data_IF_956035476334
#
_entry.id   IF_956035476334
#
_cell.length_a   1.000
_cell.length_b   1.000
_cell.length_c   1.000
_cell.angle_alpha   90.00
_cell.angle_beta   90.00
_cell.angle_gamma   90.00
#
_symmetry.space_group_name_H-M   'P 1'
#
loop_
_entity.id
_entity.type
_entity.pdbx_description
1 polymer ?
#
# COMPACT_ATOMS: atom_id res chain seq x y z
N UNK A 1 -2.41 -22.68 -15.61
CA UNK A 1 -3.58 -21.85 -14.60
C UNK A 1 -3.32 -20.50 -14.65
N UNK A 2 -2.07 -19.87 -13.94
CA UNK A 2 -1.60 -18.73 -14.16
C UNK A 2 -1.48 -18.24 -15.82
N UNK A 3 -0.79 -18.93 -16.48
CA UNK A 3 -0.42 -18.83 -17.47
C UNK A 3 -1.90 -18.28 -18.81
N UNK A 4 -2.64 -19.36 -17.96
CA UNK A 4 -3.97 -18.46 -19.02
C UNK A 4 -4.60 -17.53 -18.50
N UNK A 5 -4.62 -17.33 -17.33
CA UNK A 5 -5.13 -15.60 -16.75
C UNK A 5 -3.92 -14.81 -17.58
N UNK A 6 -2.64 -14.91 -17.03
CA UNK A 6 -1.70 -13.72 -18.10
C UNK A 6 -2.07 -13.78 -19.31
N UNK A 7 -2.27 -14.77 -20.57
CA UNK A 7 -2.73 -14.25 -21.47
C UNK A 7 -3.66 -13.77 -21.77
N UNK A 8 -4.83 -13.36 -21.02
CA UNK A 8 -6.07 -12.76 -21.04
C UNK A 8 -5.73 -11.81 -20.79
N UNK A 9 -4.97 -10.80 -20.13
CA UNK A 9 -4.62 -9.75 -19.50
C UNK A 9 -3.73 -9.08 -20.37
N UNK A 10 -4.47 -8.72 -21.68
CA UNK A 10 -4.08 -8.52 -22.96
C UNK A 10 -4.83 -7.16 -23.65
N UNK A 11 -5.98 -6.75 -22.75
CA UNK A 11 -6.91 -5.58 -22.97
C UNK A 11 -5.94 -4.05 -22.82
N UNK A 12 -6.65 -3.12 -23.46
CA UNK A 12 -5.68 -2.23 -22.96
C UNK A 12 -5.94 -1.49 -21.72
N UNK A 13 -6.65 -1.66 -20.96
CA UNK A 13 -6.61 -1.14 -19.25
C UNK A 13 -5.83 -1.76 -18.47
N UNK A 14 -5.40 -3.05 -19.23
CA UNK A 14 -4.55 -3.96 -18.01
C UNK A 14 -3.06 -2.95 -18.26
N UNK A 15 -2.72 -2.55 -19.84
CA UNK A 15 -1.80 -1.72 -20.35
C UNK A 15 -1.84 -0.37 -19.44
N UNK A 16 -2.93 -0.05 -19.29
CA UNK A 16 -2.92 1.21 -18.42
C UNK A 16 -2.36 1.39 -16.86
N UNK A 17 -3.22 0.14 -16.44
CA UNK A 17 -2.81 -0.43 -14.96
C UNK A 17 -1.39 -0.52 -14.99
N UNK A 18 -0.68 -1.27 -15.64
CA UNK A 18 0.85 -1.52 -14.99
C UNK A 18 1.13 -0.48 -15.48
N UNK A 19 1.12 0.43 -16.82
CA UNK A 19 1.84 1.80 -17.01
C UNK A 19 1.82 2.34 -15.83
N UNK A 20 0.55 2.63 -15.27
CA UNK A 20 0.90 3.29 -13.72
C UNK A 20 1.12 3.04 -12.42
N UNK A 21 1.03 1.40 -12.80
CA UNK A 21 2.30 1.48 -11.18
C UNK A 21 3.58 1.17 -11.43
N UNK A 22 3.89 0.99 -12.47
CA UNK A 22 5.34 1.30 -13.07
C UNK A 22 5.51 2.73 -12.79
N UNK A 23 4.83 3.59 -13.63
CA UNK A 23 4.81 5.02 -13.28
C UNK A 23 4.89 5.60 -12.27
N UNK A 24 3.59 4.81 -10.97
CA UNK A 24 3.99 5.30 -9.57
C UNK A 24 5.37 4.90 -9.17
N UNK A 25 5.77 3.56 -9.40
CA UNK A 25 7.24 3.58 -8.96
C UNK A 25 8.37 4.33 -9.08
N UNK A 26 8.46 4.61 -10.75
CA UNK A 26 9.33 5.70 -11.40
C UNK A 26 9.01 6.74 -10.76
N UNK A 27 8.00 7.41 -9.79
CA UNK A 27 8.05 8.17 -9.50
C UNK A 27 8.35 8.71 -8.03
N UNK A 28 8.18 7.39 -7.32
CA UNK A 28 8.83 7.37 -5.95
C UNK A 28 10.06 7.12 -5.98
N UNK A 29 10.67 6.61 -6.98
CA UNK A 29 11.84 6.18 -7.16
C UNK A 29 12.46 7.86 -7.76
N UNK A 30 12.03 8.50 -8.45
CA UNK A 30 12.85 10.14 -9.34
C UNK A 30 12.77 11.01 -7.49
N UNK A 31 11.31 10.70 -6.98
CA UNK A 31 11.55 11.27 -5.28
C UNK A 31 12.58 10.58 -4.36
N UNK A 32 12.87 9.80 -4.15
CA UNK A 32 14.03 9.34 -3.37
C UNK A 32 15.22 9.35 -3.89
N UNK A 33 15.84 9.25 -5.28
CA UNK A 33 17.32 10.05 -5.54
C UNK A 33 17.80 10.93 -4.70
N UNK A 34 19.22 10.88 -4.22
CA UNK A 34 20.16 12.06 -3.57
C UNK A 34 19.78 13.32 -4.96
N UNK A 35 19.94 14.16 -4.30
CA UNK A 35 19.68 15.69 -4.71
C UNK A 35 21.24 15.73 -5.87
N UNK A 36 22.27 15.50 -5.80
CA UNK A 36 23.24 15.23 -6.68
C UNK A 36 22.82 14.45 -8.04
N UNK A 37 22.45 13.74 -7.32
CA UNK A 37 21.90 12.32 -9.03
C UNK A 37 20.86 12.95 -9.66
N UNK A 38 19.77 13.85 -8.68
CA UNK A 38 19.18 14.82 -9.40
C UNK A 38 19.08 16.23 -10.27
N UNK A 39 20.04 16.65 -10.35
CA UNK A 39 20.86 17.84 -10.69
C UNK A 39 21.23 17.50 -11.56
N UNK A 40 22.39 16.44 -11.59
CA UNK A 40 22.65 15.71 -13.31
C UNK A 40 21.93 15.30 -14.20
N UNK A 41 20.73 14.73 -13.56
CA UNK A 41 19.44 14.20 -14.56
C UNK A 41 18.45 15.39 -14.70
N UNK A 42 18.68 15.90 -16.00
CA UNK A 42 17.63 16.91 -16.24
C UNK A 42 16.05 16.55 -16.41
N UNK A 43 15.92 16.51 -15.27
CA UNK A 43 14.32 16.36 -14.83
C UNK A 43 13.71 17.33 -14.34
N UNK A 44 12.73 17.78 -15.64
CA UNK A 44 11.68 18.77 -15.79
C UNK A 44 10.70 18.54 -14.19
N UNK A 45 10.79 19.15 -13.75
CA UNK A 45 9.73 19.26 -12.13
C UNK A 45 10.69 18.77 -11.63
N UNK A 46 12.11 18.66 -11.26
CA UNK A 46 12.53 18.58 -9.90
C UNK A 46 12.11 18.93 -8.56
N UNK A 47 12.47 20.21 -8.65
CA UNK A 47 11.68 21.42 -7.37
C UNK A 47 10.08 20.69 -7.07
N UNK A 48 9.43 20.59 -8.15
CA UNK A 48 8.39 19.74 -7.69
C UNK A 48 8.20 18.60 -6.58
N UNK A 49 8.79 17.41 -7.09
CA UNK A 49 8.90 16.49 -6.80
C UNK A 49 9.95 16.14 -5.26
N UNK A 50 10.86 17.44 -4.98
CA UNK A 50 11.24 17.59 -3.53
C UNK A 50 10.65 18.36 -3.03
N UNK A 51 9.28 18.97 -3.20
CA UNK A 51 8.17 19.56 -2.17
C UNK A 51 7.37 18.81 -1.79
N UNK A 52 7.25 17.03 -2.78
CA UNK A 52 6.52 16.04 -2.15
C UNK A 52 7.31 15.79 -1.19
N UNK A 53 8.86 15.60 -0.71
CA UNK A 53 9.48 15.00 -0.21
C UNK A 53 9.54 15.29 1.23
N UNK A 54 9.48 16.65 1.63
CA UNK A 54 9.76 17.86 2.65
C UNK A 54 8.42 17.92 3.28
N UNK A 55 7.93 17.56 4.56
CA UNK A 55 6.97 18.09 5.82
C UNK A 55 6.93 19.28 5.37
N UNK A 56 6.40 20.28 5.36
CA UNK A 56 5.83 21.33 5.41
C UNK A 56 4.25 21.47 6.30
N UNK A 57 4.71 22.25 6.97
CA UNK A 57 3.42 22.44 8.08
C UNK A 57 2.11 23.45 7.89
N UNK A 58 1.59 23.13 6.47
CA UNK A 58 1.04 24.30 5.77
C UNK A 58 0.46 23.61 5.10
N UNK A 59 -1.15 24.31 4.76
CA UNK A 59 -2.46 22.91 3.50
C UNK A 59 -1.56 23.08 2.19
N UNK A 60 -0.88 23.59 1.57
CA UNK A 60 -0.17 22.91 0.47
C UNK A 60 0.70 21.49 1.13
N UNK A 61 1.33 21.89 2.05
CA UNK A 61 1.89 20.46 2.76
C UNK A 61 1.58 19.25 2.84
N UNK A 62 0.62 19.63 3.41
CA UNK A 62 -0.62 18.38 3.67
C UNK A 62 -0.93 18.19 2.35
N UNK A 63 -1.12 18.69 1.09
CA UNK A 63 -2.02 18.15 0.20
C UNK A 63 -0.77 17.36 -1.18
N UNK A 64 0.53 18.29 -0.78
CA UNK A 64 1.83 16.88 -1.08
C UNK A 64 1.85 15.72 -0.71
N UNK A 65 2.15 15.85 0.82
CA UNK A 65 2.04 14.37 1.59
C UNK A 65 1.12 13.49 1.28
N UNK A 66 -0.09 13.81 1.42
CA UNK A 66 -1.47 13.14 1.06
C UNK A 66 -1.33 12.75 -0.38
N UNK A 67 -0.57 13.28 -1.28
CA UNK A 67 -0.42 12.62 -3.09
C UNK A 67 0.50 11.50 -2.92
N UNK A 68 1.80 11.95 -2.21
CA UNK A 68 2.73 10.93 -1.55
C UNK A 68 2.58 9.68 -1.65
N UNK A 69 1.58 9.69 -0.06
CA UNK A 69 1.04 8.35 0.21
C UNK A 69 -0.36 7.85 -0.79
N UNK A 70 -0.74 8.47 -1.40
CA UNK A 70 -1.54 8.63 -2.59
C UNK A 70 -0.71 7.36 -3.72
N UNK A 71 0.63 7.94 -4.12
CA UNK A 71 1.23 7.50 -5.10
C UNK A 71 1.95 6.04 -4.85
N UNK A 72 2.36 6.14 -2.99
CA UNK A 72 2.58 5.07 -2.61
C UNK A 72 1.86 3.75 -2.39
N UNK A 73 0.47 3.78 -2.11
CA UNK A 73 -0.50 3.52 -1.82
C UNK A 73 -1.14 2.55 -3.40
N UNK A 74 -1.13 3.07 -3.87
CA UNK A 74 -1.31 3.01 -5.37
C UNK A 74 -0.16 1.80 -5.97
N UNK A 75 0.96 2.66 -6.09
CA UNK A 75 2.31 1.55 -6.02
C UNK A 75 2.40 0.27 -5.64
N UNK A 76 2.31 0.42 -4.39
CA UNK A 76 2.49 -0.83 -3.51
C UNK A 76 1.08 -2.04 -3.50
N UNK A 77 0.35 -0.99 -3.39
CA UNK A 77 -1.14 -2.47 -3.51
C UNK A 77 -2.24 -2.35 -4.48
N UNK A 78 -1.77 -1.71 -5.60
CA UNK A 78 -2.46 -2.01 -6.97
C UNK A 78 -2.02 -3.36 -7.63
N UNK A 79 -0.35 -4.10 -7.33
CA UNK A 79 -0.41 -5.21 -7.71
C UNK A 79 -1.14 -6.41 -6.54
N UNK A 80 -1.21 -6.03 -5.55
CA UNK A 80 -1.73 -6.68 -4.99
C UNK A 80 -3.35 -7.05 -5.18
N UNK A 81 -3.93 -6.25 -5.63
CA UNK A 81 -5.29 -6.52 -6.32
C UNK A 81 -5.60 -6.91 -7.30
N UNK A 82 -4.00 -7.18 -7.99
CA UNK A 82 -4.81 -8.11 -9.55
C UNK A 82 -5.04 -9.48 -9.77
N UNK A 83 -5.68 -10.00 -9.04
CA UNK A 83 -5.85 -11.10 -9.04
C UNK A 83 -7.69 -10.74 -9.48
N UNK A 84 -7.89 -10.44 -8.12
CA UNK A 84 -9.06 -9.79 -8.19
C UNK A 84 -9.97 -8.94 -9.08
N UNK A 85 -8.49 -7.95 -9.62
CA UNK A 85 -9.47 -7.29 -10.94
C UNK A 85 -9.71 -7.92 -12.04
N UNK A 86 -8.46 -9.32 -12.52
CA UNK A 86 -8.72 -10.32 -13.19
C UNK A 86 -10.03 -11.17 -12.98
N UNK A 87 -10.55 -11.64 -11.93
CA UNK A 87 -11.84 -12.37 -11.95
C UNK A 87 -12.81 -11.49 -11.89
N UNK A 88 -12.91 -10.27 -11.27
CA UNK A 88 -13.75 -9.50 -12.03
C UNK A 88 -14.26 -9.55 -13.36
N UNK A 89 -13.02 -9.26 -13.98
CA UNK A 89 -13.47 -8.83 -15.86
C UNK A 89 -13.95 -10.04 -16.51
N UNK A 90 -13.29 -11.15 -15.63
CA UNK A 90 -13.70 -12.78 -16.01
C UNK A 90 -15.13 -13.15 -15.78
N UNK A 91 -15.51 -12.47 -14.60
CA UNK A 91 -17.14 -12.87 -14.22
C UNK A 91 -18.37 -11.70 -15.25
N UNK A 92 -17.57 -10.56 -15.66
CA UNK A 92 -17.93 -9.70 -16.88
C UNK A 92 -18.66 -9.78 -17.85
N UNK A 93 -17.93 -10.84 -18.62
CA UNK A 93 -17.84 -11.97 -19.84
C UNK A 93 -19.84 -12.08 -19.91
N UNK A 94 -20.40 -12.42 -18.30
CA UNK A 94 -21.31 -13.33 -18.22
C UNK A 94 -22.63 -11.96 -17.88
N UNK A 95 -22.59 -10.82 -17.93
CA UNK A 95 -23.15 -9.98 -17.27
C UNK A 95 -22.44 -8.05 -17.40
N UNK A 96 -23.38 -7.03 -17.57
CA UNK A 96 -23.01 -5.82 -18.08
C UNK A 96 -22.33 -5.59 -16.70
N UNK A 97 -20.92 -4.82 -16.68
CA UNK A 97 -19.88 -4.50 -15.74
C UNK A 97 -19.39 -3.03 -15.83
N UNK A 98 -19.17 -2.76 -15.19
CA UNK A 98 -18.09 -1.27 -15.05
C UNK A 98 -16.89 -1.19 -13.95
N UNK A 99 -16.05 -2.13 -14.82
CA UNK A 99 -14.65 -2.67 -14.49
C UNK A 99 -13.69 -0.61 -13.58
N UNK A 100 -14.43 0.25 -14.49
CA UNK A 100 -14.05 1.53 -14.23
C UNK A 100 -14.82 1.87 -12.85
N UNK A 101 -15.98 1.78 -12.59
CA UNK A 101 -16.70 2.31 -11.57
C UNK A 101 -16.09 1.19 -10.24
N UNK A 102 -15.69 0.00 -10.65
CA UNK A 102 -15.29 -0.91 -9.38
C UNK A 102 -13.40 -0.27 -8.98
N UNK A 103 -13.06 -0.08 -10.15
CA UNK A 103 -11.59 0.97 -9.68
C UNK A 103 -11.76 2.07 -8.93
N UNK A 104 -12.96 2.74 -9.30
CA UNK A 104 -12.76 4.23 -8.32
C UNK A 104 -13.21 4.09 -6.87
N UNK A 105 -14.08 3.29 -6.76
CA UNK A 105 -14.62 2.65 -5.55
C UNK A 105 -13.35 1.92 -5.21
N UNK A 106 -12.55 1.08 -5.20
CA UNK A 106 -11.32 0.67 -4.71
C UNK A 106 -10.40 1.76 -4.14
N UNK A 107 -9.80 2.69 -5.04
CA UNK A 107 -8.94 4.21 -5.16
C UNK A 107 -9.76 4.79 -4.01
N UNK A 108 -10.89 5.11 -4.09
CA UNK A 108 -11.53 6.02 -2.68
C UNK A 108 -11.13 5.41 -1.51
N UNK A 109 -11.40 4.43 -1.29
CA UNK A 109 -10.72 3.72 0.11
C UNK A 109 -9.26 4.11 0.51
N UNK A 110 -8.02 4.01 -0.87
CA UNK A 110 -7.15 4.32 -0.79
C UNK A 110 -6.79 5.81 -0.36
N UNK A 111 -7.34 6.44 -1.36
CA UNK A 111 -7.35 8.14 -1.14
C UNK A 111 -7.88 8.49 0.73
N UNK A 112 -8.73 7.71 0.99
CA UNK A 112 -9.34 7.94 2.12
C UNK A 112 -7.85 7.19 3.35
N UNK A 113 -7.03 6.36 3.02
CA UNK A 113 -6.40 5.73 3.99
C UNK A 113 -5.13 6.95 3.62
N UNK A 114 -4.85 7.23 2.44
CA UNK A 114 -3.64 8.38 2.29
C UNK A 114 -3.82 9.54 2.79
N UNK A 115 -5.07 9.99 2.72
CA UNK A 115 -5.38 11.26 3.71
C UNK A 115 -5.15 11.56 5.77
N UNK A 116 -5.30 9.84 6.10
CA UNK A 116 -5.72 9.72 7.35
C UNK A 116 -4.30 9.12 7.83
N UNK A 117 -3.36 9.20 6.97
CA UNK A 117 -1.84 8.42 6.95
C UNK A 117 -0.78 10.02 6.72
N UNK A 118 -1.15 11.03 5.96
CA UNK A 118 -1.14 11.90 5.81
C UNK A 118 -0.79 12.62 7.03
N UNK A 119 -2.09 12.61 7.78
CA UNK A 119 -2.90 13.66 9.12
C UNK A 119 -1.90 13.25 10.47
N UNK A 120 -1.51 11.53 10.45
CA UNK A 120 -0.81 10.64 11.58
C UNK A 120 0.97 11.55 11.08
N UNK A 121 1.31 11.45 9.78
CA UNK A 121 2.79 11.96 9.40
C UNK A 121 2.78 13.50 10.23
N UNK A 122 1.56 14.07 9.63
CA UNK A 122 1.82 15.34 10.37
C UNK A 122 1.96 15.63 11.70
N UNK A 123 0.33 15.03 12.16
CA UNK A 123 0.61 14.84 13.89
C UNK A 123 1.87 14.73 14.55
N UNK A 124 2.69 13.56 13.98
CA UNK A 124 4.01 13.17 14.31
C UNK A 124 4.98 13.76 14.49
N UNK A 125 4.60 14.57 13.56
CA UNK A 125 5.93 15.12 12.72
C UNK A 125 6.26 16.58 13.68
N UNK A 126 4.96 17.09 14.09
CA UNK A 126 4.35 18.31 14.85
C UNK A 126 4.51 17.81 16.52
N UNK A 127 4.79 16.53 16.93
CA UNK A 127 5.45 16.28 18.01
C UNK A 127 6.75 15.83 18.06
N UNK A 128 7.31 16.19 16.91
CA UNK A 128 8.92 15.86 17.11
C UNK A 128 9.66 15.06 17.17
N UNK A 129 8.62 13.86 16.84
CA UNK A 129 8.43 12.10 16.79
C UNK A 129 9.20 11.41 15.25
N UNK A 130 9.35 12.16 14.45
CA UNK A 130 9.49 12.45 12.87
C UNK A 130 10.46 12.88 12.17
N UNK A 131 11.17 12.64 11.65
CA UNK A 131 11.95 13.85 10.67
C UNK A 131 11.06 14.49 9.70
N UNK A 132 11.68 15.69 9.12
CA UNK A 132 11.26 16.32 7.91
C UNK A 132 10.72 15.13 6.38
N UNK A 133 11.54 13.90 6.60
CA UNK A 133 11.17 13.00 5.59
C UNK A 133 10.20 11.81 6.17
N UNK A 134 9.75 11.87 6.86
CA UNK A 134 8.82 10.71 7.86
C UNK A 134 9.35 9.92 8.74
N UNK A 135 10.51 9.65 8.74
CA UNK A 135 11.42 8.41 9.54
C UNK A 135 10.92 8.80 10.92
N UNK A 136 11.09 7.59 11.35
CA UNK A 136 10.73 7.83 12.92
C UNK A 136 12.00 8.18 13.76
N UNK A 137 12.05 8.88 14.60
CA UNK A 137 13.48 9.71 15.89
C UNK A 137 13.29 8.90 17.03
N UNK A 138 12.24 8.02 16.86
CA UNK A 138 12.03 7.50 18.18
C UNK A 138 12.13 6.08 18.48
N UNK A 139 13.15 5.42 18.86
CA UNK A 139 12.91 4.16 19.14
C UNK A 139 11.62 3.45 19.90
N UNK A 140 10.83 3.81 20.38
CA UNK A 140 9.99 3.64 21.27
C UNK A 140 8.89 3.60 20.03
N UNK A 141 8.51 4.94 19.26
CA UNK A 141 7.70 5.08 18.41
C UNK A 141 7.73 3.69 17.31
N UNK A 142 9.16 3.49 16.92
CA UNK A 142 9.70 2.31 16.13
C UNK A 142 9.08 1.03 16.69
N UNK A 143 9.36 0.98 18.42
CA UNK A 143 8.83 -0.76 18.91
C UNK A 143 7.06 -0.49 19.36
N UNK A 144 6.55 0.72 19.12
CA UNK A 144 5.41 0.38 19.20
C UNK A 144 4.89 -0.02 17.97
N UNK A 145 5.08 0.44 17.25
CA UNK A 145 4.70 0.21 15.48
C UNK A 145 4.87 -1.34 15.25
N UNK A 146 6.14 -1.25 15.85
CA UNK A 146 6.54 -3.11 14.90
C UNK A 146 5.75 -3.66 15.95
N UNK A 147 5.59 -3.79 17.14
CA UNK A 147 4.60 -4.44 18.33
C UNK A 147 3.07 -4.48 17.31
N UNK A 148 2.73 -3.16 17.25
CA UNK A 148 1.45 -2.95 16.09
C UNK A 148 0.29 -4.09 15.33
N UNK A 149 1.93 -3.73 14.55
CA UNK A 149 1.75 -4.70 13.09
C UNK A 149 2.06 -6.70 13.44
N UNK A 150 2.79 -6.52 14.18
CA UNK A 150 3.27 -7.88 14.39
C UNK A 150 2.00 -8.71 14.91
N UNK A 151 1.30 -7.89 16.41
CA UNK A 151 0.04 -8.28 17.10
C UNK A 151 -0.52 -8.55 16.09
N UNK A 152 -0.96 -7.71 14.91
CA UNK A 152 -2.02 -7.38 13.92
C UNK A 152 -2.14 -8.85 13.68
N UNK A 153 -0.76 -8.87 13.00
CA UNK A 153 -0.70 -10.26 12.57
C UNK A 153 -1.37 -11.64 12.65
N UNK A 154 -1.48 -11.66 14.10
CA UNK A 154 -2.22 -12.99 14.75
C UNK A 154 -3.09 -12.38 14.91
N UNK A 155 -4.53 -11.16 14.06
CA UNK A 155 -5.59 -10.67 14.96
C UNK A 155 -6.60 -11.59 14.00
N UNK A 156 -7.70 -12.15 14.42
CA UNK A 156 -8.62 -12.72 13.61
C UNK A 156 -8.99 -11.46 12.83
N UNK A 157 -8.99 -10.11 12.82
CA UNK A 157 -9.32 -9.46 12.06
C UNK A 157 -8.76 -9.20 10.33
N UNK A 158 -7.44 -9.53 10.46
CA UNK A 158 -6.42 -9.68 9.46
C UNK A 158 -6.51 -10.87 8.93
N UNK A 159 -7.18 -11.71 9.43
CA UNK A 159 -7.44 -13.56 8.93
C UNK A 159 -8.67 -13.43 8.32
N UNK A 160 -9.74 -12.58 8.52
CA UNK A 160 -10.99 -12.73 8.04
C UNK A 160 -10.39 -11.55 7.05
N UNK A 161 -10.15 -10.61 6.66
CA UNK A 161 -9.61 -9.46 5.60
C UNK A 161 -8.96 -10.70 4.69
N UNK A 162 -7.67 -11.36 4.95
CA UNK A 162 -7.12 -12.22 4.31
C UNK A 162 -7.88 -13.19 3.30
N UNK A 163 -8.57 -14.02 4.30
CA UNK A 163 -9.30 -15.20 3.47
C UNK A 163 -10.27 -14.41 2.29
N UNK A 164 -11.03 -13.25 2.33
CA UNK A 164 -11.63 -12.75 1.64
C UNK A 164 -10.53 -12.44 0.46
N UNK A 165 -9.53 -11.56 0.37
CA UNK A 165 -9.10 -11.17 -0.34
C UNK A 165 -7.52 -12.41 -1.41
N UNK A 166 -8.38 -13.42 -0.90
CA UNK A 166 -7.46 -14.57 -1.06
C UNK A 166 -8.39 -15.28 -2.10
N UNK A 167 -9.85 -15.04 -1.99
CA UNK A 167 -11.01 -15.78 -3.07
C UNK A 167 -11.85 -14.81 -3.59
N UNK A 168 -10.85 -14.51 -4.30
CA UNK A 168 -11.91 -13.05 -5.24
C UNK A 168 -13.01 -13.27 -5.91
N UNK A 169 -13.21 -14.84 -6.11
CA UNK A 169 -14.57 -15.38 -7.51
C UNK A 169 -15.30 -15.39 -6.16
N UNK A 170 -15.55 -16.20 -5.07
CA UNK A 170 -16.53 -16.24 -4.12
C UNK A 170 -17.00 -15.08 -3.47
N UNK A 171 -16.00 -13.84 -2.68
CA UNK A 171 -16.10 -12.82 -3.04
C UNK A 171 -16.90 -11.63 -3.70
N UNK A 172 -16.32 -12.16 -4.76
CA UNK A 172 -17.65 -11.27 -5.84
C UNK A 172 -19.05 -12.00 -6.34
N UNK A 173 -19.01 -13.08 -6.13
CA UNK A 173 -20.67 -14.00 -6.18
C UNK A 173 -21.29 -13.60 -5.48
N UNK A 174 -20.79 -13.33 -4.05
CA UNK A 174 -21.22 -12.91 -2.86
C UNK A 174 -22.00 -11.62 -2.60
N UNK A 175 -21.23 -10.91 -3.47
CA UNK A 175 -21.59 -9.25 -3.51
C UNK A 175 -22.17 -8.70 -5.31
N UNK A 176 -21.80 -9.90 -5.95
CA UNK A 176 -22.66 -8.91 -7.11
C UNK A 176 -23.31 -8.30 -7.87
N UNK A 177 -24.91 -8.66 -6.92
CA UNK A 177 -26.02 -7.81 -7.20
C UNK A 177 -25.52 -6.09 -6.77
N UNK A 178 -25.11 -5.90 -5.86
CA UNK A 178 -24.61 -4.41 -4.90
C UNK A 178 -23.98 -3.56 -5.73
N UNK A 179 -23.76 -3.57 -7.00
CA UNK A 179 -23.04 -3.12 -8.19
C UNK A 179 -21.27 -3.02 -7.97
N UNK A 180 -20.87 -2.68 -9.29
CA UNK A 180 -19.73 -2.70 -9.03
C UNK A 180 -18.68 -1.87 -8.48
N UNK A 181 -19.46 -0.31 -8.39
CA UNK A 181 -19.11 0.99 -7.34
C UNK A 181 -19.05 -0.01 -5.41
N UNK A 182 -19.66 -0.56 -4.99
CA UNK A 182 -19.93 -1.10 -4.10
C UNK A 182 -18.89 -1.92 -3.90
N UNK A 183 -18.84 -3.03 -4.74
CA UNK A 183 -17.83 -3.88 -4.56
C UNK A 183 -16.46 -3.55 -4.55
N UNK A 184 -16.00 -2.65 -6.02
CA UNK A 184 -14.87 -1.92 -5.52
C UNK A 184 -14.21 -1.03 -3.91
N UNK A 185 -15.59 -0.81 -3.57
CA UNK A 185 -15.18 0.14 -1.78
C UNK A 185 -15.05 -1.12 -1.23
N UNK A 186 -15.91 -2.07 -1.12
CA UNK A 186 -15.55 -3.57 -0.34
C UNK A 186 -13.99 -4.21 -0.68
N UNK A 187 -13.71 -4.31 -1.59
CA UNK A 187 -12.48 -4.88 -2.26
C UNK A 187 -11.70 -3.61 -1.65
N UNK A 188 -11.67 -2.71 -1.19
CA UNK A 188 -10.94 -1.44 -0.88
C UNK A 188 -10.73 -1.99 0.60
N UNK A 189 -11.75 -1.75 0.78
CA UNK A 189 -12.04 -2.35 2.78
C UNK A 189 -11.25 -3.55 3.14
N UNK A 190 -11.28 -4.67 2.45
CA UNK A 190 -10.71 -5.55 2.92
C UNK A 190 -9.28 -5.80 2.59
N UNK A 191 -8.69 -5.40 1.35
CA UNK A 191 -7.87 -4.72 0.74
C UNK A 191 -6.69 -4.16 1.92
N UNK A 192 -7.48 -2.76 2.44
CA UNK A 192 -6.80 -2.09 3.51
C UNK A 192 -6.60 -2.82 5.05
N UNK A 193 -7.80 -3.39 4.80
CA UNK A 193 -8.11 -4.34 6.52
C UNK A 193 -7.02 -5.37 6.91
N UNK A 194 -6.36 -6.01 5.56
CA UNK A 194 -5.03 -6.95 5.62
C UNK A 194 -4.05 -6.22 6.04
N UNK A 195 -3.18 -5.15 5.45
CA UNK A 195 -2.24 -4.35 5.02
C UNK A 195 -2.14 -3.27 5.94
N UNK A 196 -3.15 -1.98 5.81
CA UNK A 196 -3.15 -1.25 6.71
C UNK A 196 -1.74 -0.85 8.32
N UNK A 197 -1.24 -1.92 8.88
CA UNK A 197 -1.01 -2.32 9.94
C UNK A 197 0.57 -2.02 9.29
N UNK A 198 0.89 -2.82 8.34
CA UNK A 198 2.25 -3.14 7.73
C UNK A 198 2.61 -1.87 7.06
N UNK A 199 1.49 -0.95 6.28
CA UNK A 199 1.53 0.41 5.85
C UNK A 199 2.44 0.92 6.87
N UNK A 200 2.10 1.50 8.10
CA UNK A 200 2.60 2.28 9.03
C UNK A 200 3.99 2.11 9.00
N UNK A 201 4.55 0.87 9.17
CA UNK A 201 6.17 0.68 9.26
C UNK A 201 6.84 1.28 8.22
N UNK A 202 6.44 2.12 7.19
CA UNK A 202 7.05 2.97 6.44
C UNK A 202 7.21 3.94 7.66
N UNK A 203 6.96 4.45 8.48
CA UNK A 203 7.46 5.14 9.62
C UNK A 203 8.68 4.54 10.41
N UNK A 204 8.70 3.49 10.04
CA UNK A 204 9.53 2.66 11.11
C UNK A 204 11.22 2.20 9.76
N UNK A 205 10.62 2.00 8.42
CA UNK A 205 12.01 1.72 7.83
C UNK A 205 12.24 3.17 6.85
N UNK A 206 11.29 4.07 7.05
CA UNK A 206 11.29 5.07 6.39
C UNK A 206 10.77 5.24 5.32
N UNK A 207 9.76 6.52 5.01
CA UNK A 207 9.16 6.86 3.66
C UNK A 207 9.60 6.36 2.70
N UNK A 208 10.99 7.12 2.46
CA UNK A 208 11.57 7.23 1.40
C UNK A 208 12.07 5.93 0.63
N UNK A 209 12.33 4.90 1.91
CA UNK A 209 13.80 3.68 1.42
C UNK A 209 12.45 2.87 0.75
N UNK A 210 12.74 3.24 -0.72
CA UNK A 210 12.07 2.23 -1.45
C UNK A 210 12.71 0.69 -1.67
N UNK A 211 13.51 0.44 -1.23
CA UNK A 211 14.28 -0.51 -0.45
C UNK A 211 13.28 -1.86 0.28
N UNK A 212 13.03 -0.76 1.75
CA UNK A 212 12.62 -1.35 2.57
C UNK A 212 10.24 -1.38 2.01
N UNK A 213 10.26 -0.50 1.18
CA UNK A 213 8.98 -0.32 0.49
C UNK A 213 8.57 -1.57 -0.65
N UNK A 214 9.24 -1.81 -1.46
CA UNK A 214 9.82 -3.03 -2.33
C UNK A 214 9.82 -4.07 -1.41
N UNK A 215 10.89 -4.18 -0.47
CA UNK A 215 10.11 -5.74 0.13
C UNK A 215 9.00 -5.70 1.31
N UNK A 216 8.72 -5.03 1.67
CA UNK A 216 6.84 -4.59 2.08
C UNK A 216 5.86 -4.90 0.97
N UNK A 217 5.98 -4.39 -0.08
CA UNK A 217 5.20 -5.06 -1.05
C UNK A 217 5.53 -6.25 -1.33
N UNK A 218 6.41 -6.81 -1.92
CA UNK A 218 6.66 -8.28 -2.40
C UNK A 218 6.17 -9.15 -0.90
N UNK A 219 6.05 -8.76 0.79
CA UNK A 219 5.52 -9.19 1.37
C UNK A 219 4.09 -9.69 1.40
N UNK A 220 3.64 -8.41 1.13
CA UNK A 220 1.88 -7.89 1.60
C UNK A 220 1.21 -8.70 -0.02
N UNK A 221 2.28 -9.43 -0.89
CA UNK A 221 1.56 -9.67 -2.46
C UNK A 221 1.95 -11.34 -2.02
N UNK A 222 2.41 -11.55 -1.62
CA UNK A 222 3.03 -12.82 -0.81
C UNK A 222 1.60 -13.49 -0.04
N UNK A 223 1.57 -12.62 1.08
CA UNK A 223 0.27 -13.06 2.32
C UNK A 223 -0.79 -13.08 1.64
N UNK A 224 -1.22 -12.03 0.21
CA UNK A 224 -2.52 -11.89 -0.27
C UNK A 224 -2.35 -13.82 -1.11
N UNK A 225 -1.14 -14.22 -1.23
CA UNK A 225 -1.63 -15.48 -2.24
C UNK A 225 -2.28 -16.62 -1.50
N UNK A 226 -2.87 -17.45 -1.60
CA UNK A 226 -3.78 -18.54 -0.87
C UNK A 226 -2.61 -19.86 -0.61
N UNK A 227 -1.60 -20.28 -1.56
CA UNK A 227 -0.44 -20.69 -1.19
C UNK A 227 0.21 -20.67 -0.17
N UNK A 228 1.08 -19.27 -0.42
CA UNK A 228 2.05 -18.95 0.25
C UNK A 228 1.71 -18.07 1.73
N UNK A 229 0.76 -17.26 1.67
CA UNK A 229 0.14 -16.44 2.88
C UNK A 229 0.17 -17.18 3.98
N UNK A 230 -0.31 -18.81 3.83
CA UNK A 230 -0.65 -19.45 5.00
C UNK A 230 0.46 -19.71 5.94
N UNK A 231 1.57 -19.55 5.33
CA UNK A 231 2.87 -20.05 5.77
C UNK A 231 3.62 -18.58 6.33
N UNK A 232 3.47 -17.93 5.58
CA UNK A 232 4.28 -16.58 5.82
C UNK A 232 3.81 -15.07 6.62
N UNK A 233 2.24 -15.46 7.22
CA UNK A 233 1.64 -14.67 7.77
C UNK A 233 2.12 -14.72 9.29
N UNK A 234 1.97 -15.94 9.75
CA UNK A 234 2.33 -15.91 11.21
C UNK A 234 3.89 -15.75 11.51
N UNK A 235 5.09 -16.19 11.11
CA UNK A 235 5.91 -16.29 10.98
C UNK A 235 6.88 -14.78 11.13
N UNK A 236 5.92 -13.83 10.22
CA UNK A 236 6.28 -12.55 10.10
C UNK A 236 6.13 -11.69 11.14
N UNK A 237 4.58 -12.17 11.72
CA UNK A 237 4.29 -11.82 12.92
C UNK A 237 5.70 -11.84 14.10
N UNK A 238 5.69 -12.97 14.03
CA UNK A 238 6.62 -13.46 15.34
C UNK A 238 8.25 -12.79 15.17
N UNK A 239 8.41 -12.39 13.66
CA UNK A 239 9.62 -11.35 13.22
C UNK A 239 9.13 -10.04 13.55
N UNK A 240 8.36 -9.80 13.38
CA UNK A 240 7.92 -8.17 13.92
C UNK A 240 7.73 -7.89 15.22
N UNK A 241 7.53 -8.92 16.29
CA UNK A 241 7.49 -8.63 17.44
C UNK A 241 8.68 -8.76 18.13
N UNK A 242 9.76 -10.16 17.47
CA UNK A 242 10.69 -9.83 17.44
C UNK A 242 11.80 -8.59 17.77
N UNK A 243 11.82 -8.28 16.47
CA UNK A 243 12.06 -6.46 15.94
C UNK A 243 11.92 -5.23 16.97
N UNK A 244 10.48 -5.58 17.47
CA UNK A 244 9.86 -4.59 18.27
C UNK A 244 10.76 -4.68 19.42
N UNK A 245 11.10 -5.84 20.24
CA UNK A 245 11.82 -6.14 21.62
C UNK A 245 13.03 -5.32 21.16
N UNK A 246 13.90 -6.30 20.24
CA UNK A 246 15.38 -5.49 20.06
C UNK A 246 15.51 -3.94 19.29
N UNK A 247 14.12 -3.67 19.44
CA UNK A 247 14.58 -1.78 19.14
C UNK A 247 14.57 -1.66 20.67
N UNK A 248 13.16 -1.93 21.51
CA UNK A 248 12.91 -1.72 22.44
C UNK A 248 13.98 -1.51 23.55
N UNK A 249 15.12 -2.38 23.84
CA UNK A 249 15.85 -3.16 24.19
C UNK A 249 17.58 -2.10 24.01
N UNK A 250 17.95 -1.96 22.64
CA UNK A 250 18.76 -0.86 22.45
C UNK A 250 18.11 0.18 22.18
N UNK A 251 17.51 0.85 22.79
CA UNK A 251 16.54 2.16 22.83
C UNK A 251 17.06 2.60 24.45
N UNK A 252 17.02 1.58 25.13
CA UNK A 252 16.93 1.67 26.74
C UNK A 252 18.55 2.23 26.96
#
# INVERSE_FOLDING_TARGET
MIATQVRRMGGGHWLVLFGLILGAWGLLYAMALPQDLRDGAVIYGADFLQSLCIVTPDAAGFGRIVLMWALMSAAMMAPTALPAFATYEELSHTGETRFGALLAGYLAVWLGFSVLAAGAQMALFRAGLLTAFGDSRSGLLSAALLALAGLYQFSPAKDACLLRCRRPLAFFMQYWDEGAWRNGTRLGLVCLGCCWALMLLAFVGGVMNLAFMGLATVIMVLEKLPDLGRYLTRPLGVVLLAASVWVLVATI
#
